data_IF_327862506604
#
_entry.id   IF_327862506604
#
_cell.length_a   1.000
_cell.length_b   1.000
_cell.length_c   1.000
_cell.angle_alpha   90.00
_cell.angle_beta   90.00
_cell.angle_gamma   90.00
#
_symmetry.space_group_name_H-M   'P 1'
#
loop_
_entity.id
_entity.type
_entity.pdbx_description
1 polymer ?
#
# COMPACT_ATOMS: atom_id res chain seq x y z
N UNK A 1 -20.50 18.29 -10.94
CA UNK A 1 -21.18 17.10 -10.13
C UNK A 1 -20.30 16.42 -8.98
N UNK A 2 -20.72 16.44 -7.86
CA UNK A 2 -20.30 16.37 -6.73
C UNK A 2 -19.51 14.80 -5.97
N UNK A 3 -18.54 14.22 -5.73
CA UNK A 3 -18.12 13.01 -4.97
C UNK A 3 -19.40 12.38 -4.50
N UNK A 4 -19.79 11.84 -4.51
CA UNK A 4 -20.69 10.64 -3.87
C UNK A 4 -20.79 9.49 -3.21
N UNK A 5 -19.24 9.10 -4.27
CA UNK A 5 -19.19 7.26 -3.46
C UNK A 5 -17.35 7.27 -2.58
N UNK A 6 -17.31 6.50 -2.02
CA UNK A 6 -16.28 6.36 -1.48
C UNK A 6 -15.18 5.36 -2.28
N UNK A 7 -15.51 4.68 -2.73
CA UNK A 7 -14.68 3.86 -3.76
C UNK A 7 -13.52 4.87 -4.10
N UNK A 8 -12.41 4.23 -4.47
CA UNK A 8 -10.88 4.57 -4.71
C UNK A 8 -10.09 3.45 -5.13
N UNK A 9 -10.52 2.10 -5.53
CA UNK A 9 -10.39 1.33 -5.98
C UNK A 9 -10.69 0.05 -6.58
N UNK A 10 -10.86 -0.65 -7.24
CA UNK A 10 -11.91 -1.79 -7.96
C UNK A 10 -10.27 -2.64 -7.74
N UNK A 11 -10.38 -3.99 -8.16
CA UNK A 11 -9.62 -5.15 -8.01
C UNK A 11 -10.32 -6.43 -9.04
N UNK A 12 -9.75 -6.88 -9.52
CA UNK A 12 -9.98 -7.95 -10.49
C UNK A 12 -8.92 -9.00 -10.46
N UNK A 13 -9.10 -10.19 -11.11
CA UNK A 13 -8.59 -11.23 -11.06
C UNK A 13 -8.17 -11.21 -12.71
N UNK A 14 -6.84 -11.72 -13.10
CA UNK A 14 -6.84 -12.01 -14.60
C UNK A 14 -6.97 -12.95 -14.82
N UNK A 15 -7.03 -13.28 -15.83
CA UNK A 15 -7.59 -14.45 -16.79
C UNK A 15 -6.61 -15.27 -18.14
N UNK A 16 -6.03 -13.91 -18.40
CA UNK A 16 -4.75 -14.31 -19.76
C UNK A 16 -5.80 -14.23 -21.27
N UNK A 17 -7.27 -13.20 -20.94
CA UNK A 17 -7.93 -13.34 -22.07
C UNK A 17 -9.21 -11.70 -21.42
N UNK A 18 -9.22 -11.41 -20.95
CA UNK A 18 -10.51 -10.29 -20.51
C UNK A 18 -8.91 -9.16 -20.99
N UNK A 19 -9.62 -8.41 -21.91
CA UNK A 19 -8.21 -7.25 -21.77
C UNK A 19 -8.97 -5.49 -21.20
N UNK A 20 -10.31 -5.59 -21.11
CA UNK A 20 -11.25 -4.77 -20.44
C UNK A 20 -11.66 -4.81 -18.31
N UNK A 21 -11.29 -3.46 -17.90
CA UNK A 21 -11.30 -3.97 -16.34
C UNK A 21 -12.43 -2.76 -16.39
N UNK A 22 -13.73 -2.00 -15.59
CA UNK A 22 -13.84 -1.34 -15.10
C UNK A 22 -13.62 -1.02 -13.78
N UNK A 23 -13.83 0.74 -13.85
CA UNK A 23 -13.21 1.13 -12.25
C UNK A 23 -14.94 1.74 -11.95
N UNK A 24 -15.41 2.23 -11.08
CA UNK A 24 -16.73 2.96 -10.39
C UNK A 24 -16.52 4.06 -9.90
N UNK A 25 -15.54 4.62 -10.17
CA UNK A 25 -15.00 6.22 -9.04
C UNK A 25 -14.72 6.90 -10.37
N UNK A 26 -15.12 8.59 -10.07
CA UNK A 26 -14.90 9.18 -10.85
C UNK A 26 -13.14 10.23 -10.59
N UNK A 27 -12.52 9.53 -12.13
CA UNK A 27 -11.68 10.82 -11.66
C UNK A 27 -11.91 11.55 -13.15
N UNK A 28 -10.92 12.61 -13.08
CA UNK A 28 -11.25 13.87 -13.91
C UNK A 28 -9.98 13.81 -15.30
N UNK A 29 -8.90 12.88 -15.27
CA UNK A 29 -7.76 12.89 -16.58
C UNK A 29 -7.62 11.66 -16.05
N UNK A 30 -7.39 10.91 -17.33
CA UNK A 30 -6.96 9.54 -17.60
C UNK A 30 -5.45 9.02 -16.74
N UNK A 31 -4.71 10.28 -16.75
CA UNK A 31 -3.23 10.38 -15.52
C UNK A 31 -3.84 10.16 -14.10
N UNK A 32 -5.34 10.14 -13.39
CA UNK A 32 -5.57 10.03 -12.26
C UNK A 32 -5.87 9.01 -11.91
N UNK A 33 -5.75 8.01 -12.89
CA UNK A 33 -6.28 6.35 -12.82
C UNK A 33 -4.43 5.37 -12.93
N UNK A 34 -4.06 4.99 -11.64
CA UNK A 34 -2.96 4.07 -11.49
C UNK A 34 -3.39 3.12 -11.61
N UNK A 35 -3.04 2.14 -12.34
CA UNK A 35 -3.34 0.55 -12.52
C UNK A 35 -1.96 -0.61 -12.15
N UNK A 36 -2.06 -1.25 -11.33
CA UNK A 36 -1.20 -2.01 -10.59
C UNK A 36 -1.57 -3.79 -11.32
N UNK A 37 -0.63 -4.36 -11.41
CA UNK A 37 -0.24 -6.10 -11.81
C UNK A 37 0.73 -5.97 -10.15
N UNK A 38 -0.56 -7.40 -9.53
CA UNK A 38 0.51 -7.89 -8.49
C UNK A 38 0.34 -9.70 -9.38
N UNK A 39 1.77 -10.14 -9.14
CA UNK A 39 1.80 -11.30 -9.74
C UNK A 39 1.03 -12.36 -8.91
N UNK A 40 1.23 -13.75 -8.93
CA UNK A 40 1.21 -14.74 -8.36
C UNK A 40 2.13 -14.72 -6.94
N UNK A 41 3.18 -14.44 -7.27
CA UNK A 41 4.29 -14.66 -5.96
C UNK A 41 4.28 -12.85 -5.15
N UNK A 42 3.42 -12.39 -5.43
CA UNK A 42 2.95 -11.30 -4.81
C UNK A 42 3.69 -9.65 -4.97
N UNK A 43 4.15 -10.03 -6.43
CA UNK A 43 5.38 -8.24 -6.85
C UNK A 43 4.09 -7.62 -7.06
N UNK A 44 4.17 -6.44 -6.81
CA UNK A 44 3.36 -5.43 -6.96
C UNK A 44 4.11 -4.36 -8.35
N UNK A 45 3.32 -4.11 -9.48
CA UNK A 45 4.22 -3.72 -10.76
C UNK A 45 3.25 -2.61 -11.16
N UNK A 46 3.44 -1.03 -11.18
CA UNK A 46 2.20 -0.47 -11.73
C UNK A 46 2.88 -0.11 -13.80
N UNK A 47 1.90 -0.49 -13.86
CA UNK A 47 1.78 -0.09 -15.64
C UNK A 47 1.55 1.63 -16.29
N UNK A 48 2.39 1.58 -17.31
CA UNK A 48 2.54 2.69 -17.71
C UNK A 48 1.19 3.15 -18.44
N UNK A 49 0.11 3.92 -18.37
CA UNK A 49 -0.62 4.28 -19.47
C UNK A 49 -0.14 4.76 -20.49
N UNK A 50 -0.84 4.31 -21.88
CA UNK A 50 -0.62 4.60 -22.96
C UNK A 50 0.23 3.33 -23.14
N UNK A 51 1.34 2.87 -22.72
CA UNK A 51 2.12 1.68 -23.19
C UNK A 51 1.41 0.45 -23.11
N UNK A 52 0.85 0.35 -21.66
CA UNK A 52 0.36 -0.82 -21.15
C UNK A 52 -1.25 -0.93 -21.42
N UNK A 53 -1.89 0.31 -21.14
CA UNK A 53 -3.06 0.11 -21.04
C UNK A 53 -3.51 1.59 -21.88
N UNK A 54 -5.05 1.60 -21.86
CA UNK A 54 -5.68 3.08 -22.51
C UNK A 54 -6.77 3.04 -21.26
N UNK A 55 -7.18 4.34 -20.88
CA UNK A 55 -8.34 4.75 -20.37
C UNK A 55 -9.55 5.34 -21.11
N UNK A 56 -10.76 5.13 -20.61
CA UNK A 56 -11.63 5.90 -21.30
C UNK A 56 -13.35 6.22 -19.77
N UNK A 57 -13.69 7.40 -19.93
CA UNK A 57 -14.67 7.55 -18.82
C UNK A 57 -13.88 8.54 -17.70
N UNK A 58 -12.99 9.23 -17.74
CA UNK A 58 -12.34 10.63 -17.63
C UNK A 58 -14.04 11.47 -17.10
N UNK A 59 -13.96 12.12 -16.65
CA UNK A 59 -15.10 12.77 -15.99
C UNK A 59 -16.55 12.44 -15.62
N UNK A 60 -16.51 11.15 -16.23
CA UNK A 60 -17.70 10.25 -15.58
C UNK A 60 -17.90 9.90 -14.26
N UNK A 61 -19.16 10.61 -13.54
CA UNK A 61 -19.04 10.18 -11.76
C UNK A 61 -19.65 8.90 -11.93
N UNK A 62 -19.80 7.86 -12.62
CA UNK A 62 -20.03 6.74 -12.14
C UNK A 62 -18.65 5.62 -12.64
N UNK A 63 -17.16 6.68 -13.42
CA UNK A 63 -16.24 6.06 -13.67
C UNK A 63 -16.04 5.62 -15.41
N UNK A 64 -15.47 4.54 -15.35
CA UNK A 64 -15.24 3.98 -16.69
C UNK A 64 -14.40 2.60 -16.87
N UNK A 65 -13.73 2.74 -18.00
CA UNK A 65 -12.98 1.13 -18.24
C UNK A 65 -11.22 1.67 -18.84
N UNK A 66 -10.22 0.70 -18.11
CA UNK A 66 -9.22 0.44 -18.72
C UNK A 66 -8.89 -0.58 -19.44
N UNK A 67 -8.27 -0.60 -20.47
CA UNK A 67 -7.95 -1.92 -21.26
C UNK A 67 -6.90 -1.92 -21.77
N UNK A 68 -6.22 -3.27 -21.50
CA UNK A 68 -5.31 -3.36 -21.95
C UNK A 68 -4.91 -3.61 -23.61
N UNK A 69 -3.27 -3.21 -23.73
CA UNK A 69 -2.84 -3.41 -24.85
C UNK A 69 -2.82 -5.29 -25.24
N UNK A 70 -2.76 -5.46 -26.42
CA UNK A 70 -2.10 -6.85 -26.67
C UNK A 70 -0.82 -6.56 -26.61
N UNK A 71 -0.54 -8.31 -25.75
CA UNK A 71 0.82 -8.45 -24.72
C UNK A 71 0.46 -8.28 -23.38
N UNK A 72 -0.24 -7.19 -23.50
CA UNK A 72 -0.21 -6.60 -21.79
C UNK A 72 -1.12 -7.39 -20.84
N UNK A 73 -2.29 -8.06 -21.34
CA UNK A 73 -3.73 -8.79 -20.83
C UNK A 73 -2.62 -9.54 -19.48
N UNK A 74 -3.89 -9.05 -18.74
CA UNK A 74 -3.30 -9.65 -16.72
C UNK A 74 -3.16 -11.41 -17.11
N UNK A 75 -2.37 -11.72 -16.95
CA UNK A 75 -2.57 -13.69 -16.84
C UNK A 75 -3.50 -13.94 -16.09
N UNK A 76 -3.16 -15.23 -16.36
CA UNK A 76 -4.12 -16.34 -14.68
C UNK A 76 -3.20 -16.34 -13.72
N UNK A 77 -3.70 -15.78 -12.45
CA UNK A 77 -2.92 -16.03 -11.17
C UNK A 77 -2.70 -14.42 -11.04
N UNK A 78 -2.99 -13.75 -12.16
CA UNK A 78 -2.43 -12.08 -11.46
C UNK A 78 -3.69 -11.07 -10.85
N UNK A 79 -3.63 -10.29 -10.27
CA UNK A 79 -4.71 -9.31 -9.57
C UNK A 79 -4.45 -8.09 -10.66
N UNK A 80 -5.56 -7.66 -11.22
CA UNK A 80 -5.34 -6.00 -11.50
C UNK A 80 -5.56 -5.28 -10.82
N UNK A 81 -5.27 -4.37 -10.25
CA UNK A 81 -5.84 -3.11 -9.34
C UNK A 81 -5.70 -1.61 -9.86
N UNK A 82 -6.88 -1.34 -10.28
CA UNK A 82 -7.58 -0.19 -10.83
C UNK A 82 -7.78 1.08 -9.36
N UNK A 83 -6.85 1.91 -9.26
CA UNK A 83 -6.60 3.22 -7.91
C UNK A 83 -6.79 4.45 -8.53
N UNK A 84 -7.43 5.40 -7.96
CA UNK A 84 -7.59 6.35 -7.86
C UNK A 84 -5.99 7.39 -7.19
N UNK A 85 -5.30 8.06 -8.15
CA UNK A 85 -4.01 8.43 -7.87
C UNK A 85 -4.04 10.20 -8.71
N UNK A 86 -5.36 10.83 -7.92
CA UNK A 86 -4.88 12.33 -8.28
C UNK A 86 -4.00 12.80 -7.45
N UNK A 87 -3.16 13.80 -8.31
CA UNK A 87 -1.85 14.00 -7.71
C UNK A 87 -2.28 15.35 -6.62
N UNK A 88 -1.43 15.33 -5.37
CA UNK A 88 -1.47 16.01 -4.61
C UNK A 88 -1.31 17.19 -4.29
N UNK A 89 -1.49 18.41 -5.38
CA UNK A 89 -1.18 19.70 -5.70
C UNK A 89 -2.18 20.63 -5.97
N UNK A 90 -2.31 20.98 -5.88
CA UNK A 90 -3.23 22.87 -6.37
C UNK A 90 -3.12 22.86 -7.92
N UNK A 91 -4.00 22.52 -8.82
CA UNK A 91 -4.33 22.34 -10.24
C UNK A 91 -5.00 23.51 -10.57
N UNK A 92 -5.95 24.49 -10.20
CA UNK A 92 -6.77 25.66 -9.86
C UNK A 92 -6.15 26.88 -9.88
N UNK A 93 -6.44 27.71 -10.31
CA UNK A 93 -5.70 28.79 -10.51
C UNK A 93 -6.78 30.06 -10.53
N UNK A 94 -7.06 30.76 -9.37
CA UNK A 94 -8.11 32.04 -9.80
C UNK A 94 -7.29 33.15 -10.17
N UNK A 95 -7.70 33.80 -11.23
CA UNK A 95 -7.40 35.06 -11.45
C UNK A 95 -7.97 36.51 -10.54
N UNK A 96 -7.75 37.13 -9.75
CA UNK A 96 -7.83 38.50 -9.48
C UNK A 96 -8.91 39.39 -10.67
N UNK A 97 -10.38 39.42 -9.99
CA UNK A 97 -10.92 40.32 -11.10
C UNK A 97 -11.94 39.28 -11.61
N UNK A 98 -11.98 38.29 -12.21
CA UNK A 98 -12.13 37.46 -13.22
C UNK A 98 -13.61 37.35 -12.12
N UNK A 99 -14.77 37.05 -12.72
CA UNK A 99 -15.92 36.52 -12.73
C UNK A 99 -15.63 34.61 -12.11
N UNK A 100 -16.55 34.33 -10.53
CA UNK A 100 -15.81 33.44 -9.83
C UNK A 100 -16.58 31.91 -10.71
N UNK A 101 -15.42 31.47 -11.32
CA UNK A 101 -15.79 30.26 -11.78
C UNK A 101 -16.52 29.34 -11.32
N UNK A 102 -18.28 28.98 -10.67
CA UNK A 102 -18.45 28.06 -9.59
C UNK A 102 -18.20 26.84 -10.20
N UNK A 103 -18.03 25.87 -11.83
CA UNK A 103 -17.53 24.89 -11.84
C UNK A 103 -16.15 24.73 -11.37
N UNK A 104 -14.76 25.49 -11.65
CA UNK A 104 -14.04 25.34 -11.16
C UNK A 104 -13.55 24.93 -9.65
N UNK A 105 -14.35 26.05 -8.96
CA UNK A 105 -14.57 26.01 -7.83
C UNK A 105 -15.39 24.38 -6.98
N UNK A 106 -16.45 23.89 -7.98
CA UNK A 106 -16.47 22.78 -7.70
C UNK A 106 -15.85 21.72 -8.05
N UNK A 107 -14.68 21.64 -8.76
CA UNK A 107 -13.90 20.58 -9.06
C UNK A 107 -13.14 20.38 -7.96
N UNK A 108 -12.35 21.92 -7.54
CA UNK A 108 -11.21 22.07 -6.11
C UNK A 108 -12.14 21.45 -4.90
N UNK A 109 -13.16 21.47 -4.58
CA UNK A 109 -13.48 20.78 -3.85
C UNK A 109 -13.66 19.26 -3.82
N UNK A 110 -14.24 18.81 -5.19
CA UNK A 110 -13.96 17.41 -5.40
C UNK A 110 -12.39 16.90 -5.62
N UNK A 111 -11.41 17.13 -5.56
CA UNK A 111 -10.43 17.32 -5.81
C UNK A 111 -9.72 16.52 -4.52
N UNK A 112 -10.12 18.16 -3.83
CA UNK A 112 -9.67 18.03 -2.38
C UNK A 112 -10.29 16.78 -1.51
N UNK A 113 -11.60 16.21 -1.63
CA UNK A 113 -12.36 15.14 -1.38
C UNK A 113 -11.60 13.91 -1.96
N UNK A 114 -11.14 13.96 -3.34
CA UNK A 114 -10.73 12.65 -3.43
C UNK A 114 -9.68 12.49 -3.00
N UNK A 115 -8.73 13.33 -2.58
CA UNK A 115 -7.45 13.11 -2.02
C UNK A 115 -7.32 12.82 -0.63
N UNK A 116 -8.49 13.24 -0.19
CA UNK A 116 -9.03 12.41 1.51
C UNK A 116 -9.06 11.61 1.48
N UNK A 117 -10.10 11.22 0.32
CA UNK A 117 -10.62 9.57 0.40
C UNK A 117 -9.05 8.58 0.03
N UNK A 118 -8.03 8.70 -0.88
CA UNK A 118 -6.68 8.16 -1.07
C UNK A 118 -5.90 8.11 0.07
N UNK A 119 -5.71 9.35 0.98
CA UNK A 119 -5.16 9.32 2.06
C UNK A 119 -6.14 8.23 2.60
N UNK A 120 -7.32 8.23 3.15
CA UNK A 120 -8.09 7.22 3.90
C UNK A 120 -7.79 6.09 3.76
N UNK A 121 -7.93 5.41 2.46
CA UNK A 121 -7.26 4.00 1.51
C UNK A 121 -6.23 3.72 2.15
N UNK A 122 -4.78 4.64 2.05
CA UNK A 122 -3.64 4.33 2.36
C UNK A 122 -3.74 4.07 4.23
N UNK A 123 -4.20 4.42 4.60
CA UNK A 123 -3.87 4.69 6.41
C UNK A 123 -4.74 3.53 6.65
N UNK A 124 -6.16 2.79 5.87
CA UNK A 124 -6.64 1.51 6.03
C UNK A 124 -5.89 0.72 6.01
N UNK A 125 -4.84 0.35 5.21
CA UNK A 125 -3.45 -0.16 5.03
C UNK A 125 -2.34 -0.44 5.99
N UNK A 126 -2.34 0.62 7.27
CA UNK A 126 -1.29 0.64 8.03
C UNK A 126 -1.91 -0.11 8.96
N UNK A 127 -0.75 -0.40 9.77
CA UNK A 127 -0.91 -1.13 11.20
C UNK A 127 -1.66 0.74 12.12
N UNK A 128 -2.99 -0.04 12.42
CA UNK A 128 -3.57 1.21 13.34
C UNK A 128 -3.84 0.57 15.20
N UNK A 129 -3.35 1.85 15.98
CA UNK A 129 -4.25 1.23 17.14
C UNK A 129 -5.24 1.81 16.94
N UNK A 130 -6.07 1.00 18.15
CA UNK A 130 -7.29 0.97 18.50
C UNK A 130 -7.52 2.24 19.25
N UNK A 131 -8.71 2.81 18.89
CA UNK A 131 -9.30 4.42 19.45
C UNK A 131 -9.57 4.45 21.04
N UNK A 132 -9.40 3.41 21.99
CA UNK A 132 -9.28 3.31 23.20
C UNK A 132 -7.82 2.75 23.57
N UNK A 133 -6.97 2.71 22.80
CA UNK A 133 -5.75 2.65 23.13
C UNK A 133 -4.92 3.48 24.15
N UNK A 134 -4.70 3.21 24.64
CA UNK A 134 -3.55 3.78 26.07
C UNK A 134 -2.02 3.75 25.51
N UNK A 135 -1.58 3.21 24.68
CA UNK A 135 -0.09 4.01 24.28
C UNK A 135 0.18 5.28 24.15
N UNK A 136 0.99 5.78 24.76
CA UNK A 136 1.59 6.98 25.01
C UNK A 136 2.05 7.71 24.15
N UNK A 137 2.80 6.61 23.21
CA UNK A 137 3.56 7.73 21.90
C UNK A 137 3.75 6.21 21.05
N UNK A 138 3.46 6.39 19.59
CA UNK A 138 3.68 5.98 18.47
C UNK A 138 5.26 6.34 17.96
N UNK A 139 5.46 6.94 18.44
CA UNK A 139 7.02 7.53 17.43
C UNK A 139 7.90 6.60 17.71
N UNK A 140 8.51 6.39 17.10
CA UNK A 140 10.09 5.48 17.19
C UNK A 140 11.18 6.12 16.87
N UNK A 141 11.74 6.97 18.38
CA UNK A 141 12.69 7.54 18.82
C UNK A 141 13.80 6.93 18.71
N UNK A 142 14.02 5.58 18.54
CA UNK A 142 15.13 4.83 18.31
C UNK A 142 16.44 5.29 16.98
N UNK A 143 17.39 5.27 17.17
CA UNK A 143 18.39 5.91 15.90
C UNK A 143 18.44 4.25 15.16
N UNK A 144 18.83 4.90 13.80
CA UNK A 144 19.14 3.46 12.76
C UNK A 144 19.98 2.02 13.81
N UNK A 145 21.13 3.02 13.94
CA UNK A 145 22.06 1.95 14.94
C UNK A 145 21.38 1.29 15.74
N UNK A 146 20.60 1.82 16.75
CA UNK A 146 20.24 0.92 17.54
C UNK A 146 19.02 0.09 16.87
N UNK A 147 18.48 0.56 15.83
CA UNK A 147 17.31 -0.87 15.30
C UNK A 147 18.21 -1.88 14.91
N UNK A 148 19.58 -1.81 14.42
CA UNK A 148 19.67 -2.29 13.16
C UNK A 148 19.60 -3.71 13.98
N UNK A 149 19.70 -5.23 13.48
CA UNK A 149 19.54 -6.80 14.14
C UNK A 149 18.50 -6.35 14.67
N UNK A 150 17.26 -5.67 15.20
CA UNK A 150 16.91 -5.75 16.31
C UNK A 150 14.94 -5.84 15.84
N UNK A 151 14.42 -6.38 16.63
CA UNK A 151 12.94 -6.49 16.40
C UNK A 151 11.91 -5.73 17.34
N UNK A 152 11.35 -4.93 16.65
CA UNK A 152 10.20 -4.30 17.27
C UNK A 152 9.03 -5.30 17.70
N UNK A 153 9.27 -4.76 19.12
CA UNK A 153 8.66 -5.44 20.06
C UNK A 153 7.52 -3.80 20.92
N UNK A 154 6.85 -4.71 22.13
CA UNK A 154 6.23 -3.75 23.37
C UNK A 154 7.40 -4.16 24.66
N UNK A 155 7.33 -3.00 24.88
CA UNK A 155 8.30 -2.88 26.30
C UNK A 155 7.11 -3.60 27.54
N UNK A 156 7.73 -3.32 28.60
CA UNK A 156 6.74 -3.66 29.96
C UNK A 156 5.84 -3.20 30.12
N UNK A 157 5.44 -2.04 29.80
CA UNK A 157 4.62 -0.59 29.33
C UNK A 157 3.44 -0.75 28.83
N UNK A 158 3.73 -1.87 27.29
CA UNK A 158 3.16 -1.92 26.63
C UNK A 158 3.50 -1.02 25.35
N UNK A 159 4.68 0.17 25.71
CA UNK A 159 4.90 1.19 25.02
C UNK A 159 5.71 0.61 23.42
N UNK A 160 5.58 1.14 22.21
CA UNK A 160 6.87 0.70 20.92
C UNK A 160 8.05 0.73 21.26
N UNK A 161 8.95 -0.36 21.14
CA UNK A 161 10.31 -0.55 21.84
C UNK A 161 10.86 -1.60 20.84
N UNK A 162 11.90 -1.23 20.46
CA UNK A 162 13.45 -2.39 20.24
C UNK A 162 13.88 -3.53 21.04
N UNK A 163 13.44 -4.48 20.95
CA UNK A 163 13.37 -5.74 21.61
C UNK A 163 14.90 -6.37 21.01
N UNK A 164 15.67 -6.93 21.84
CA UNK A 164 17.22 -7.88 21.68
C UNK A 164 16.95 -8.69 20.60
N UNK A 165 17.77 -8.96 19.61
CA UNK A 165 17.57 -9.85 18.41
C UNK A 165 17.33 -10.50 18.81
N UNK A 166 16.57 -11.37 17.56
CA UNK A 166 15.74 -12.92 17.69
C UNK A 166 16.66 -13.60 17.19
N UNK A 167 18.11 -14.47 18.45
CA UNK A 167 19.44 -15.16 17.89
C UNK A 167 19.33 -15.85 16.22
N UNK A 168 20.10 -15.88 15.87
CA UNK A 168 20.20 -16.77 14.64
C UNK A 168 20.04 -18.25 14.34
N UNK A 169 19.30 -18.54 14.05
CA UNK A 169 19.09 -20.25 13.31
C UNK A 169 21.00 -20.99 13.32
N UNK A 170 21.24 -21.79 14.22
CA UNK A 170 22.30 -22.40 13.39
C UNK A 170 22.34 -23.33 13.01
N UNK A 171 20.61 -24.29 12.86
CA UNK A 171 20.35 -25.68 12.58
C UNK A 171 20.29 -26.53 13.59
N UNK A 172 21.32 -28.00 13.17
CA UNK A 172 21.61 -28.82 14.28
C UNK A 172 22.64 -28.45 15.50
N UNK A 173 22.93 -28.30 16.90
CA UNK A 173 23.30 -28.37 17.73
C UNK A 173 24.82 -29.22 17.52
N UNK A 174 26.45 -28.55 17.81
CA UNK A 174 27.49 -29.51 17.75
C UNK A 174 28.16 -28.66 18.75
N UNK A 175 28.89 -29.50 19.21
CA UNK A 175 29.74 -29.53 20.10
C UNK A 175 31.12 -28.87 19.72
N UNK A 176 31.38 -28.79 18.82
CA UNK A 176 32.68 -28.40 17.91
C UNK A 176 32.19 -27.40 17.76
N UNK A 177 31.27 -26.22 17.52
CA UNK A 177 30.80 -25.01 17.07
C UNK A 177 30.36 -23.81 17.91
N UNK A 178 31.50 -23.13 18.06
CA UNK A 178 31.02 -22.22 19.26
C UNK A 178 29.54 -21.18 18.48
N UNK A 179 29.10 -21.08 19.86
CA UNK A 179 27.65 -19.94 19.83
C UNK A 179 27.84 -19.12 20.49
N UNK A 180 26.87 -18.12 19.79
CA UNK A 180 26.66 -16.63 20.95
C UNK A 180 25.36 -16.60 21.07
N UNK A 181 25.64 -15.43 22.49
CA UNK A 181 23.98 -15.34 22.69
C UNK A 181 23.01 -15.47 22.05
N UNK A 182 22.10 -16.11 22.75
CA UNK A 182 20.67 -15.76 21.42
C UNK A 182 20.61 -16.92 20.10
N UNK A 183 21.56 -17.50 20.08
CA UNK A 183 21.72 -17.95 18.86
C UNK A 183 20.66 -19.52 19.32
N UNK A 184 20.04 -19.91 18.49
CA UNK A 184 19.00 -21.19 18.62
C UNK A 184 19.45 -22.49 17.98
N UNK A 185 19.27 -23.47 18.45
CA UNK A 185 19.90 -24.61 18.03
C UNK A 185 19.11 -25.82 18.14
N UNK A 186 18.81 -27.01 17.29
CA UNK A 186 18.21 -28.06 17.83
C UNK A 186 19.14 -28.80 17.93
N UNK A 187 19.15 -29.63 19.15
CA UNK A 187 19.43 -31.07 19.33
C UNK A 187 18.61 -32.20 18.97
N UNK A 188 19.09 -32.90 18.02
CA UNK A 188 19.08 -34.15 16.89
C UNK A 188 18.76 -34.98 17.95
N UNK A 189 18.93 -35.51 19.35
CA UNK A 189 19.20 -36.35 20.04
C UNK A 189 17.82 -36.65 20.71
N UNK A 190 17.50 -35.50 21.51
CA UNK A 190 16.00 -35.23 21.97
C UNK A 190 14.91 -34.67 21.12
N UNK A 191 15.10 -33.70 20.06
CA UNK A 191 14.90 -33.16 19.25
C UNK A 191 13.75 -31.84 19.82
N UNK A 192 14.48 -31.23 20.97
CA UNK A 192 14.34 -29.84 21.87
C UNK A 192 15.21 -28.76 20.84
N UNK A 193 14.56 -27.49 21.18
CA UNK A 193 15.36 -26.23 20.69
C UNK A 193 15.92 -25.82 21.71
N UNK A 194 16.88 -25.29 21.76
CA UNK A 194 17.87 -24.51 22.60
C UNK A 194 17.73 -23.18 22.38
N UNK A 195 18.26 -22.32 23.57
CA UNK A 195 19.00 -20.52 23.00
C UNK A 195 20.37 -20.49 23.72
N UNK A 196 21.15 -19.90 23.09
CA UNK A 196 22.09 -20.13 23.90
C UNK A 196 22.26 -18.49 24.36
N UNK A 197 22.35 -19.19 25.79
CA UNK A 197 23.00 -17.63 26.50
C UNK A 197 23.78 -16.98 27.29
#
# INVERSE_FOLDING_TARGET
MTISSTTVKNSYSGDGSTAAFNYTFKIFADSDLQVIIRSSTGVETVKTITTHYTVSGAGDANGGSVTFTSGNIPASGETVVLRRAVPQTQAIDYIANDPFPAESHEEGLDRSMMTIQQIQEELDRTIKLSRTNTMTSTEFTNSATDRAGKVLGFDSTGELNVTSEIGSNKGNWSASRAYVVRDIVKDTSTNNIFMAN
#
